data_IF_984234204345
#
_entry.id   IF_984234204345
#
_cell.length_a   1.000
_cell.length_b   1.000
_cell.length_c   1.000
_cell.angle_alpha   90.00
_cell.angle_beta   90.00
_cell.angle_gamma   90.00
#
_symmetry.space_group_name_H-M   'P 1'
#
loop_
_entity.id
_entity.type
_entity.pdbx_description
1 polymer ?
#
# COMPACT_ATOMS: atom_id res chain seq x y z
N UNK A 1 -12.02 -4.94 -9.94
CA UNK A 1 -11.37 -4.16 -8.83
C UNK A 1 -10.05 -4.36 -8.84
N UNK A 2 -9.06 -3.43 -9.05
CA UNK A 2 -7.44 -3.95 -8.80
C UNK A 2 -6.82 -3.40 -7.89
N UNK A 3 -5.69 -4.13 -7.84
CA UNK A 3 -5.15 -4.29 -5.86
C UNK A 3 -3.83 -3.63 -6.97
N UNK A 4 -3.60 -2.63 -6.10
CA UNK A 4 -2.68 -1.25 -6.20
C UNK A 4 -1.78 -0.83 -5.07
N UNK A 5 -0.53 -1.49 -5.42
CA UNK A 5 0.49 -1.26 -4.02
C UNK A 5 1.26 -0.14 -4.12
N UNK A 6 1.33 0.75 -3.44
CA UNK A 6 1.91 2.00 -3.61
C UNK A 6 2.86 2.19 -2.09
N UNK A 7 4.13 2.44 -2.92
CA UNK A 7 5.19 2.36 -1.66
C UNK A 7 5.49 4.31 -1.49
N UNK A 8 6.13 4.27 -0.54
CA UNK A 8 6.31 6.11 0.19
C UNK A 8 4.75 6.31 0.33
N UNK A 9 3.65 5.66 1.00
CA UNK A 9 2.46 6.30 0.87
C UNK A 9 2.12 7.57 1.59
N UNK A 10 3.20 7.73 2.87
CA UNK A 10 2.95 9.04 3.43
C UNK A 10 3.73 10.18 3.11
N UNK A 11 3.84 10.51 1.64
CA UNK A 11 4.34 11.27 0.95
C UNK A 11 2.71 12.36 0.60
N UNK A 12 3.12 13.35 -0.07
CA UNK A 12 1.65 14.48 -0.85
C UNK A 12 1.51 13.67 -1.81
N UNK A 13 2.26 13.10 -2.64
CA UNK A 13 1.62 12.55 -4.10
C UNK A 13 1.21 11.32 -4.09
N UNK A 14 1.32 10.58 -3.08
CA UNK A 14 0.74 9.09 -2.95
C UNK A 14 -0.84 9.42 -2.48
N UNK A 15 -0.93 10.29 -1.57
CA UNK A 15 -2.52 11.05 -0.65
C UNK A 15 -3.10 11.50 -2.00
N UNK A 16 -2.56 12.31 -2.99
CA UNK A 16 -3.40 12.30 -3.90
C UNK A 16 -3.65 11.47 -4.65
N UNK A 17 -2.73 10.44 -5.45
CA UNK A 17 -3.20 9.41 -6.13
C UNK A 17 -4.22 8.10 -5.33
N UNK A 18 -4.37 8.41 -3.88
CA UNK A 18 -5.37 7.48 -3.44
C UNK A 18 -6.38 8.18 -3.58
N UNK A 19 -6.71 9.78 -3.42
CA UNK A 19 -8.20 10.43 -3.73
C UNK A 19 -8.60 9.67 -5.06
N UNK A 20 -7.88 9.81 -6.30
CA UNK A 20 -8.22 9.04 -7.41
C UNK A 20 -8.98 7.94 -7.66
N UNK A 21 -8.38 6.78 -6.20
CA UNK A 21 -8.60 5.43 -6.30
C UNK A 21 -9.53 4.91 -5.66
N UNK A 22 -10.64 5.55 -5.63
CA UNK A 22 -11.44 5.06 -4.44
C UNK A 22 -12.14 3.23 -4.25
N UNK A 23 -12.61 3.07 -6.01
CA UNK A 23 -12.97 1.68 -5.81
C UNK A 23 -12.21 0.73 -5.84
N UNK A 24 -10.65 1.02 -5.65
CA UNK A 24 -9.52 0.25 -5.49
C UNK A 24 -9.21 -0.25 -4.21
N UNK A 25 -8.74 -1.58 -4.52
CA UNK A 25 -7.85 -2.25 -3.28
C UNK A 25 -6.70 -1.93 -3.18
N UNK A 26 -6.11 -0.97 -1.95
CA UNK A 26 -4.82 -0.68 -2.06
C UNK A 26 -3.78 -1.06 -0.75
N UNK A 27 -2.75 -1.34 -1.12
CA UNK A 27 -1.55 -2.16 -0.47
C UNK A 27 -0.72 -0.78 -0.22
N UNK A 28 -0.99 -0.23 0.89
CA UNK A 28 0.00 1.51 1.15
C UNK A 28 1.29 1.18 1.79
N UNK A 29 2.15 0.90 1.78
CA UNK A 29 3.09 0.53 2.27
C UNK A 29 4.52 2.30 2.63
N UNK A 30 4.37 2.13 4.09
CA UNK A 30 5.40 3.26 4.74
C UNK A 30 6.53 2.63 6.11
N UNK A 31 7.09 3.90 6.20
CA UNK A 31 7.98 3.41 7.47
C UNK A 31 6.83 3.34 9.10
N UNK A 32 6.51 4.31 9.17
CA UNK A 32 5.49 4.18 10.27
C UNK A 32 3.73 4.10 9.83
N UNK A 33 3.26 2.87 10.41
CA UNK A 33 2.28 2.46 10.03
C UNK A 33 1.34 3.25 10.83
N UNK A 34 1.47 3.52 11.78
CA UNK A 34 0.11 4.43 12.53
C UNK A 34 0.09 5.60 11.75
N UNK A 35 0.96 6.17 11.19
CA UNK A 35 1.09 7.45 10.60
C UNK A 35 0.18 6.91 8.74
N UNK A 36 0.59 6.39 8.46
CA UNK A 36 -0.45 5.80 7.13
C UNK A 36 -1.69 5.38 7.55
N UNK A 37 -2.17 4.72 8.90
CA UNK A 37 -3.72 4.04 9.37
C UNK A 37 -4.56 5.78 9.84
N UNK A 38 -3.78 6.31 10.04
CA UNK A 38 -4.29 8.15 10.53
C UNK A 38 -4.34 8.57 9.17
N UNK A 39 -3.61 8.75 8.22
CA UNK A 39 -3.66 9.57 6.88
C UNK A 39 -4.66 8.89 5.79
N UNK A 40 -4.94 7.39 6.25
CA UNK A 40 -5.96 6.73 4.89
C UNK A 40 -7.34 5.64 5.50
N UNK A 41 -7.70 6.95 7.35
CA UNK A 41 -8.20 5.84 7.75
C UNK A 41 -9.96 6.09 7.24
N UNK A 42 -10.17 7.13 6.21
CA UNK A 42 -11.17 7.18 5.57
C UNK A 42 -11.56 6.39 4.38
N UNK A 43 -10.54 5.78 3.77
CA UNK A 43 -10.19 5.11 2.37
C UNK A 43 -10.79 3.55 3.15
N UNK A 44 -11.86 2.84 2.43
CA UNK A 44 -12.59 1.63 2.99
C UNK A 44 -11.66 0.57 2.58
N UNK A 45 -10.95 0.59 1.01
CA UNK A 45 -10.35 -0.69 1.01
C UNK A 45 -8.69 -0.16 0.89
N UNK A 46 -8.32 0.28 2.04
CA UNK A 46 -6.61 0.50 2.26
C UNK A 46 -6.82 -0.43 3.08
N UNK A 47 -5.41 -0.89 3.08
CA UNK A 47 -4.83 -1.91 4.01
C UNK A 47 -3.14 -0.93 4.25
N UNK A 48 -2.59 -0.73 5.26
CA UNK A 48 -1.68 0.12 5.46
C UNK A 48 -0.41 -0.98 6.49
N UNK A 49 0.88 -0.80 5.67
CA UNK A 49 1.95 -1.40 6.18
C UNK A 49 3.15 -1.24 6.57
N UNK A 50 3.55 -0.99 7.52
CA UNK A 50 4.85 -0.49 7.94
C UNK A 50 5.90 -1.38 7.88
N UNK A 51 6.60 -0.68 6.77
CA UNK A 51 7.93 -1.85 6.67
C UNK A 51 8.98 -0.70 5.80
N UNK A 52 10.28 -0.98 5.89
CA UNK A 52 11.38 -0.48 5.18
C UNK A 52 11.52 -1.38 3.92
N UNK A 53 11.26 0.01 3.16
CA UNK A 53 11.38 -0.73 1.73
C UNK A 53 12.99 -0.61 1.54
N UNK A 54 14.28 -0.25 2.37
CA UNK A 54 15.34 -0.78 1.72
C UNK A 54 15.84 -2.20 2.26
N UNK A 55 15.07 -2.71 3.13
CA UNK A 55 15.02 -4.61 3.46
C UNK A 55 14.65 -5.07 2.29
N UNK A 56 15.26 -5.83 1.32
CA UNK A 56 15.29 -6.27 0.30
C UNK A 56 14.46 -7.59 0.85
N UNK A 57 14.22 -8.14 1.81
CA UNK A 57 13.76 -9.52 2.30
C UNK A 57 12.97 -9.64 2.94
N UNK A 58 12.77 -8.44 3.30
CA UNK A 58 11.22 -7.98 3.71
C UNK A 58 10.18 -7.56 2.82
N UNK A 59 10.64 -6.86 1.93
CA UNK A 59 9.70 -6.43 0.44
C UNK A 59 9.66 -8.09 -0.06
N UNK A 60 10.67 -8.31 -0.26
CA UNK A 60 10.24 -9.52 -1.22
C UNK A 60 9.12 -10.60 -0.54
N UNK A 61 9.53 -11.13 0.62
CA UNK A 61 8.72 -11.62 1.72
C UNK A 61 7.17 -11.65 1.61
N UNK A 62 7.05 -9.78 1.60
CA UNK A 62 5.60 -8.98 1.95
C UNK A 62 5.02 -9.22 0.07
N UNK A 63 5.74 -9.05 -0.45
CA UNK A 63 5.06 -9.27 -2.30
C UNK A 63 4.51 -10.67 -2.86
N UNK A 64 5.31 -11.51 -2.16
CA UNK A 64 4.95 -13.24 -1.94
C UNK A 64 3.63 -13.39 -0.82
N UNK A 65 3.41 -12.71 -0.08
CA UNK A 65 2.14 -12.92 0.68
C UNK A 65 0.83 -12.09 0.16
N UNK A 66 1.05 -11.17 -0.18
CA UNK A 66 -0.21 -10.35 -1.31
C UNK A 66 -0.46 -10.81 -2.32
N UNK A 67 0.72 -11.25 -2.89
CA UNK A 67 0.04 -12.28 -4.28
C UNK A 67 -0.41 -13.18 -4.03
N UNK A 68 0.03 -14.37 -3.04
CA UNK A 68 -0.47 -15.25 -2.38
C UNK A 68 -2.53 -14.89 -1.70
N UNK A 69 -2.62 -14.35 -1.03
CA UNK A 69 -3.30 -13.46 -0.85
C UNK A 69 -4.78 -12.64 -1.83
N UNK A 70 -3.82 -12.25 -2.81
CA UNK A 70 -4.88 -11.58 -3.52
C UNK A 70 -4.69 -12.16 -5.05
N UNK A 71 -4.25 -12.88 -5.38
CA UNK A 71 -3.70 -13.26 -6.52
C UNK A 71 -3.29 -12.41 -7.62
N UNK A 72 -3.16 -11.61 -7.31
CA UNK A 72 -2.20 -10.40 -8.43
C UNK A 72 -2.36 -8.88 -7.80
N UNK A 73 -1.35 -8.71 -8.52
CA UNK A 73 -1.06 -6.94 -7.97
C UNK A 73 -0.97 -6.24 -9.45
N UNK A 74 -1.83 -5.35 -9.57
CA UNK A 74 -2.37 -5.03 -10.96
C UNK A 74 -1.06 -3.46 -11.14
N UNK A 75 -0.79 -2.83 -9.93
CA UNK A 75 -0.08 -1.68 -10.03
C UNK A 75 0.82 -1.83 -9.25
N UNK A 76 2.17 -1.64 -9.29
CA UNK A 76 3.34 -0.93 -8.58
C UNK A 76 3.94 0.33 -8.79
N UNK A 77 3.61 1.07 -7.21
CA UNK A 77 3.77 2.48 -7.54
C UNK A 77 5.12 2.93 -6.65
#
# INVERSE_FOLDING_TARGET
>A
MRTILITGASGGLAQEMVKLLPEDRLILLGRNQEKLEQLYASHPKAECIGIDITDSSAVQDLVEELYQRYGQIDVLV
#
